data_IF_542668935428
#
_entry.id   IF_542668935428
#
_cell.length_a   1.000
_cell.length_b   1.000
_cell.length_c   1.000
_cell.angle_alpha   90.00
_cell.angle_beta   90.00
_cell.angle_gamma   90.00
#
_symmetry.space_group_name_H-M   'P 1'
#
loop_
_entity.id
_entity.type
_entity.pdbx_description
1 polymer ?
#
# COMPACT_ATOMS: atom_id res chain seq x y z
N UNK A 1 12.74 -25.76 38.43
CA UNK A 1 12.30 -26.52 37.24
C UNK A 1 12.27 -25.73 36.14
N UNK A 2 12.39 -26.46 35.32
CA UNK A 2 12.56 -26.38 33.60
C UNK A 2 12.15 -26.72 32.69
N UNK A 3 11.62 -26.87 31.49
CA UNK A 3 11.47 -27.13 30.50
C UNK A 3 12.25 -27.63 29.60
N UNK A 4 12.77 -28.61 28.92
CA UNK A 4 13.67 -29.01 27.88
C UNK A 4 12.97 -29.56 26.96
N UNK A 5 12.90 -29.21 25.70
CA UNK A 5 12.59 -29.50 24.43
C UNK A 5 13.11 -30.17 23.73
N UNK A 6 12.65 -31.37 23.42
CA UNK A 6 13.71 -32.70 22.74
C UNK A 6 13.22 -32.89 21.43
N UNK A 7 13.77 -32.64 20.63
CA UNK A 7 14.00 -32.93 18.99
C UNK A 7 14.33 -34.11 18.86
N UNK A 8 13.66 -34.23 17.49
CA UNK A 8 14.05 -35.77 16.38
C UNK A 8 14.80 -35.19 15.46
N UNK A 9 16.08 -35.50 15.40
CA UNK A 9 16.94 -35.55 14.40
C UNK A 9 16.82 -35.74 13.40
N UNK A 10 15.53 -36.43 12.59
CA UNK A 10 14.99 -36.73 11.43
C UNK A 10 14.38 -36.04 10.52
N UNK A 11 13.57 -35.41 11.37
CA UNK A 11 12.37 -34.90 11.07
C UNK A 11 12.30 -32.92 11.62
N UNK A 12 13.19 -32.84 12.65
CA UNK A 12 13.47 -31.79 13.36
C UNK A 12 12.12 -31.29 14.15
N UNK A 13 11.27 -32.12 14.71
CA UNK A 13 10.23 -31.97 15.54
C UNK A 13 10.35 -32.04 16.71
N UNK A 14 9.77 -30.88 17.39
CA UNK A 14 9.79 -31.05 18.78
C UNK A 14 8.60 -32.02 19.95
N UNK A 15 9.15 -33.44 20.16
CA UNK A 15 8.70 -34.59 20.24
C UNK A 15 8.32 -34.89 21.87
N UNK A 16 8.69 -34.34 22.90
CA UNK A 16 8.76 -34.26 24.03
C UNK A 16 9.62 -32.82 24.83
N UNK A 17 8.55 -32.66 26.30
CA UNK A 17 8.65 -31.47 26.70
C UNK A 17 9.18 -31.62 28.22
N UNK A 18 9.97 -32.68 28.29
CA UNK A 18 10.37 -33.18 30.22
C UNK A 18 10.18 -31.61 30.97
N UNK A 19 9.64 -31.92 31.81
CA UNK A 19 10.06 -30.63 33.51
C UNK A 19 11.25 -31.51 34.05
N UNK A 20 12.19 -30.79 34.26
CA UNK A 20 13.58 -31.04 34.53
C UNK A 20 13.93 -30.09 36.21
N UNK A 21 14.76 -30.74 36.81
CA UNK A 21 15.31 -29.46 38.29
C UNK A 21 15.96 -28.12 37.81
N UNK A 22 17.04 -29.14 37.28
CA UNK A 22 17.84 -28.08 36.30
C UNK A 22 18.28 -28.99 34.70
N UNK A 23 18.99 -27.86 34.11
CA UNK A 23 19.26 -28.49 32.60
C UNK A 23 20.72 -28.90 33.08
N UNK A 24 21.70 -29.04 34.03
CA UNK A 24 22.71 -29.78 34.16
C UNK A 24 22.72 -31.36 34.72
N UNK A 25 21.06 -31.51 35.36
CA UNK A 25 20.82 -33.01 35.58
C UNK A 25 20.30 -34.27 34.40
N UNK A 26 19.50 -33.20 33.33
CA UNK A 26 19.40 -33.55 32.26
C UNK A 26 20.48 -33.41 31.52
N UNK A 27 21.98 -32.98 31.19
CA UNK A 27 22.95 -33.04 30.74
C UNK A 27 23.33 -34.60 31.03
N UNK A 28 23.40 -34.93 32.37
CA UNK A 28 24.18 -35.63 32.92
C UNK A 28 23.18 -37.31 32.55
N UNK A 29 22.00 -36.81 33.04
CA UNK A 29 21.23 -38.38 33.02
C UNK A 29 20.19 -38.17 32.30
N UNK A 30 20.05 -37.89 31.01
CA UNK A 30 18.42 -37.60 30.19
C UNK A 30 17.52 -38.52 30.58
N UNK A 31 17.89 -40.12 30.41
CA UNK A 31 17.19 -41.08 30.89
C UNK A 31 16.54 -41.36 32.05
N UNK A 32 16.75 -40.48 32.97
CA UNK A 32 15.51 -40.13 34.43
C UNK A 32 14.58 -39.21 33.69
N UNK A 33 14.83 -38.13 33.16
CA UNK A 33 13.94 -37.48 32.96
C UNK A 33 12.98 -37.99 31.53
N UNK A 34 13.34 -38.25 30.37
CA UNK A 34 12.47 -39.00 29.05
C UNK A 34 13.38 -40.92 28.91
N UNK A 35 12.72 -41.80 29.53
CA UNK A 35 13.41 -43.08 29.37
C UNK A 35 13.83 -43.21 28.07
N UNK A 36 13.13 -43.26 27.07
CA UNK A 36 13.33 -43.17 25.31
C UNK A 36 14.69 -42.63 24.94
N UNK A 37 15.28 -41.79 25.73
CA UNK A 37 16.37 -41.21 25.25
C UNK A 37 17.28 -42.12 24.30
N UNK A 38 17.77 -41.03 23.02
CA UNK A 38 18.72 -41.41 22.24
C UNK A 38 19.10 -40.48 21.57
N UNK A 39 20.90 -40.10 21.99
CA UNK A 39 21.82 -39.33 21.70
C UNK A 39 21.89 -39.29 20.02
N UNK A 40 21.71 -40.65 19.43
CA UNK A 40 21.99 -40.60 18.10
C UNK A 40 20.99 -40.61 17.37
N UNK A 41 19.78 -40.06 18.23
CA UNK A 41 18.63 -39.57 17.15
C UNK A 41 17.96 -38.57 17.68
N UNK A 42 18.13 -37.73 18.85
CA UNK A 42 17.96 -37.03 19.34
C UNK A 42 18.64 -35.97 19.89
N UNK A 43 18.21 -34.51 19.61
CA UNK A 43 18.60 -33.07 20.62
C UNK A 43 17.76 -32.71 21.52
N UNK A 44 18.14 -31.86 22.51
CA UNK A 44 17.40 -31.05 23.29
C UNK A 44 17.92 -29.75 22.57
N UNK A 45 16.70 -28.52 23.33
CA UNK A 45 17.09 -27.31 23.50
C UNK A 45 16.52 -26.83 25.09
N UNK A 46 17.23 -25.75 25.31
CA UNK A 46 16.50 -25.01 26.85
C UNK A 46 15.20 -24.38 26.36
N UNK A 47 15.23 -23.58 24.98
CA UNK A 47 14.46 -22.96 24.48
C UNK A 47 13.49 -23.50 23.38
N UNK A 48 12.01 -23.37 23.15
CA UNK A 48 11.70 -24.03 22.40
C UNK A 48 12.12 -23.14 20.85
N UNK A 49 12.37 -23.86 20.03
CA UNK A 49 12.70 -23.46 18.32
C UNK A 49 11.47 -23.92 17.86
N UNK A 50 11.29 -23.19 16.92
CA UNK A 50 10.42 -23.11 16.05
C UNK A 50 10.88 -23.78 14.42
N UNK A 51 12.21 -23.38 14.47
CA UNK A 51 12.94 -23.45 12.70
C UNK A 51 14.09 -24.24 12.97
N UNK A 52 14.18 -25.16 14.13
CA UNK A 52 15.53 -25.92 14.44
C UNK A 52 15.90 -26.60 12.72
N UNK A 53 17.15 -26.62 13.31
CA UNK A 53 18.27 -27.07 12.38
C UNK A 53 19.46 -27.49 13.36
N UNK A 54 20.19 -28.03 12.72
CA UNK A 54 21.52 -29.06 13.18
C UNK A 54 22.31 -28.07 12.16
N UNK A 55 23.34 -27.08 13.05
CA UNK A 55 24.91 -26.75 12.47
C UNK A 55 25.28 -27.18 12.28
N UNK A 56 25.80 -27.31 11.01
CA UNK A 56 26.91 -28.01 10.07
C UNK A 56 28.57 -27.93 10.75
N UNK A 57 29.02 -27.24 11.47
CA UNK A 57 29.91 -26.81 12.26
C UNK A 57 30.49 -27.21 13.39
N UNK A 58 29.64 -27.56 14.32
CA UNK A 58 29.32 -28.09 15.94
C UNK A 58 28.43 -29.16 15.70
N UNK A 59 27.47 -29.50 14.73
CA UNK A 59 26.57 -30.90 15.04
C UNK A 59 25.61 -30.10 16.03
N UNK A 60 25.29 -29.04 16.66
CA UNK A 60 24.54 -28.42 17.94
C UNK A 60 23.02 -28.58 17.26
N UNK A 61 22.48 -27.82 17.90
CA UNK A 61 20.66 -27.54 18.03
C UNK A 61 20.18 -26.63 17.91
N UNK A 62 19.87 -25.56 17.04
CA UNK A 62 19.99 -24.04 16.91
C UNK A 62 19.03 -23.45 16.10
N UNK A 63 18.39 -22.52 16.56
CA UNK A 63 17.42 -21.94 15.58
C UNK A 63 17.78 -21.57 14.22
N UNK A 64 17.26 -21.89 13.26
CA UNK A 64 17.48 -21.42 11.49
C UNK A 64 17.47 -20.09 11.91
N UNK A 65 18.87 -19.54 11.15
CA UNK A 65 18.86 -18.13 10.27
C UNK A 65 17.89 -17.52 9.86
N UNK A 66 17.67 -16.29 9.62
CA UNK A 66 17.00 -15.97 8.05
C UNK A 66 16.82 -16.17 7.14
N UNK A 67 18.25 -16.40 6.37
CA UNK A 67 18.68 -16.96 4.81
C UNK A 67 18.67 -18.53 5.11
N UNK A 68 18.48 -19.02 5.67
CA UNK A 68 18.25 -20.58 6.05
C UNK A 68 16.84 -20.49 5.83
N UNK A 69 16.02 -19.80 6.66
CA UNK A 69 14.18 -19.84 7.05
C UNK A 69 13.70 -19.86 5.11
N UNK A 70 14.77 -18.17 4.49
CA UNK A 70 13.79 -18.04 2.87
C UNK A 70 14.55 -19.74 1.94
N UNK A 71 15.82 -20.20 2.23
CA UNK A 71 16.44 -21.47 1.35
C UNK A 71 15.14 -22.45 1.83
N UNK A 72 14.97 -22.47 2.95
CA UNK A 72 13.70 -23.82 3.54
C UNK A 72 12.57 -23.34 2.88
N UNK A 73 12.14 -22.27 2.46
CA UNK A 73 10.79 -21.85 2.13
C UNK A 73 9.67 -21.53 3.28
N UNK A 74 10.64 -21.89 3.78
CA UNK A 74 10.19 -21.02 5.23
C UNK A 74 9.51 -19.77 5.88
N UNK A 75 10.42 -18.90 5.07
CA UNK A 75 10.30 -17.28 4.76
C UNK A 75 9.70 -16.99 3.76
N UNK A 76 8.97 -16.37 3.09
CA UNK A 76 8.92 -15.81 2.26
C UNK A 76 9.37 -14.10 2.04
N UNK A 77 10.20 -13.85 1.08
CA UNK A 77 9.75 -12.43 1.05
C UNK A 77 9.19 -11.41 0.65
N UNK A 78 9.24 -9.93 1.65
CA UNK A 78 8.44 -9.11 0.70
C UNK A 78 8.53 -8.96 -0.51
N UNK A 79 7.57 -8.42 -0.93
CA UNK A 79 7.55 -7.67 -2.56
C UNK A 79 9.10 -6.50 -2.71
N UNK A 80 9.92 -6.43 -3.38
CA UNK A 80 10.81 -5.76 -3.54
C UNK A 80 12.28 -6.28 -3.00
N UNK A 81 12.23 -7.86 -2.65
CA UNK A 81 13.26 -7.86 -1.56
C UNK A 81 13.92 -9.16 -2.40
N UNK A 82 15.18 -9.40 -2.26
CA UNK A 82 15.57 -10.82 -2.65
C UNK A 82 17.05 -11.63 -2.09
N UNK A 83 17.19 -12.21 -2.28
CA UNK A 83 18.51 -13.42 -1.63
C UNK A 83 19.50 -13.05 -2.56
N UNK A 84 20.45 -12.48 -2.34
CA UNK A 84 21.65 -12.78 -2.54
C UNK A 84 22.14 -13.74 -2.37
N UNK A 85 22.75 -15.02 -2.99
CA UNK A 85 23.18 -15.93 -2.71
C UNK A 85 24.67 -15.93 -2.38
N UNK A 86 25.18 -15.38 -3.13
CA UNK A 86 26.44 -14.73 -3.26
C UNK A 86 27.50 -14.32 -1.68
N UNK A 87 26.34 -13.52 -1.29
CA UNK A 87 26.68 -12.69 0.09
C UNK A 87 25.89 -12.95 1.04
N UNK A 88 25.07 -14.28 1.03
CA UNK A 88 24.09 -14.62 2.33
C UNK A 88 23.58 -13.10 2.43
N UNK A 89 22.84 -11.94 2.03
CA UNK A 89 21.64 -11.37 2.80
C UNK A 89 21.04 -10.80 2.01
N UNK A 90 19.92 -10.09 2.52
CA UNK A 90 18.91 -9.59 1.77
C UNK A 90 18.62 -8.77 1.17
N UNK A 91 18.86 -8.28 0.06
CA UNK A 91 19.05 -7.01 -1.01
C UNK A 91 17.26 -6.38 -0.78
N UNK A 92 16.93 -5.22 -0.52
CA UNK A 92 15.40 -4.79 -0.39
C UNK A 92 15.97 -3.12 -1.85
N UNK A 93 14.62 -3.15 -2.64
CA UNK A 93 14.78 -2.45 -3.69
C UNK A 93 13.14 -1.56 -3.72
N UNK A 94 13.41 -0.21 -2.99
CA UNK A 94 12.39 0.38 -2.88
C UNK A 94 11.28 0.29 -4.10
N UNK A 95 9.94 0.63 -3.67
CA UNK A 95 9.33 0.76 -4.79
C UNK A 95 8.96 1.79 -5.59
N UNK A 96 9.20 2.16 -6.47
CA UNK A 96 9.54 3.49 -7.76
C UNK A 96 8.57 3.71 -7.61
N UNK A 97 6.77 3.48 -8.02
CA UNK A 97 5.79 3.96 -8.16
C UNK A 97 4.71 3.08 -7.28
N UNK A 98 3.15 3.18 -7.39
CA UNK A 98 2.06 3.13 -6.92
C UNK A 98 1.99 1.42 -7.97
N UNK A 99 2.09 1.82 -9.15
CA UNK A 99 1.84 0.67 -10.44
C UNK A 99 2.89 0.20 -11.02
N UNK A 100 3.75 -0.65 -9.87
CA UNK A 100 5.27 -1.23 -10.13
C UNK A 100 4.46 -2.60 -9.41
N UNK A 101 4.97 -3.40 -10.16
CA UNK A 101 4.90 -5.18 -9.52
C UNK A 101 5.91 -5.60 -9.74
N UNK A 102 6.61 -6.59 -8.68
CA UNK A 102 7.96 -7.00 -8.46
C UNK A 102 7.87 -8.16 -9.46
N UNK A 103 8.76 -8.39 -9.73
CA UNK A 103 9.03 -9.43 -10.76
C UNK A 103 10.17 -10.31 -9.84
N UNK A 104 10.01 -11.22 -9.43
CA UNK A 104 10.71 -12.19 -8.39
C UNK A 104 11.83 -12.91 -9.01
N UNK A 105 11.50 -13.11 -10.60
CA UNK A 105 12.54 -14.02 -11.18
C UNK A 105 13.79 -13.08 -11.99
N UNK A 106 13.10 -12.07 -12.10
CA UNK A 106 14.43 -10.86 -12.74
C UNK A 106 14.72 -10.05 -11.41
N UNK A 107 14.00 -10.29 -10.31
CA UNK A 107 14.18 -9.62 -9.01
C UNK A 107 14.02 -7.33 -9.45
N UNK A 108 13.14 -7.26 -9.90
CA UNK A 108 13.00 -5.97 -10.53
C UNK A 108 11.53 -5.42 -10.65
N UNK A 109 11.62 -4.08 -10.38
CA UNK A 109 10.15 -3.47 -10.48
C UNK A 109 9.82 -3.21 -12.03
N UNK A 110 8.12 -4.04 -12.39
CA UNK A 110 7.82 -3.69 -13.69
C UNK A 110 7.01 -3.12 -13.34
N UNK A 111 6.97 -2.27 -14.17
CA UNK A 111 5.16 -1.31 -14.75
C UNK A 111 3.96 -2.07 -14.97
N UNK A 112 3.07 -2.32 -14.33
CA UNK A 112 1.69 -2.49 -14.33
C UNK A 112 0.87 -1.66 -15.23
N UNK A 113 0.89 -1.90 -17.01
CA UNK A 113 -0.19 -0.53 -17.26
C UNK A 113 -1.66 -0.63 -16.81
N UNK A 114 -1.98 -2.07 -16.82
CA UNK A 114 -3.49 -2.06 -16.20
C UNK A 114 -3.83 -1.11 -14.56
N UNK A 115 -2.74 -1.15 -13.80
CA UNK A 115 -2.76 -0.53 -12.86
C UNK A 115 -2.52 1.23 -13.01
N UNK A 116 -1.28 1.26 -13.87
CA UNK A 116 -1.50 2.93 -14.14
C UNK A 116 -2.19 3.43 -14.67
N UNK A 117 -3.43 2.79 -15.48
CA UNK A 117 -4.62 3.30 -16.20
C UNK A 117 -5.73 3.36 -15.55
N UNK A 118 -5.59 2.48 -14.29
CA UNK A 118 -6.55 2.49 -13.21
C UNK A 118 -6.29 4.02 -12.25
N UNK A 119 -5.09 3.82 -11.88
CA UNK A 119 -5.10 5.38 -11.21
C UNK A 119 -4.83 6.37 -12.04
N UNK A 120 -5.05 6.21 -13.34
CA UNK A 120 -5.02 7.87 -14.51
C UNK A 120 -6.29 8.10 -14.51
N UNK A 121 -7.07 7.04 -14.61
CA UNK A 121 -8.62 7.01 -14.15
C UNK A 121 -9.12 7.53 -13.33
N UNK A 122 -8.88 7.25 -11.88
CA UNK A 122 -9.01 7.89 -10.42
C UNK A 122 -8.99 9.52 -10.82
N UNK A 123 -7.56 9.19 -11.00
CA UNK A 123 -7.12 11.00 -10.98
C UNK A 123 -8.32 11.59 -11.65
N UNK A 124 -8.06 11.37 -12.92
CA UNK A 124 -8.89 12.26 -13.73
C UNK A 124 -10.19 12.84 -13.51
N UNK A 125 -10.63 11.15 -12.33
CA UNK A 125 -12.66 11.45 -12.01
C UNK A 125 -12.30 12.43 -10.75
N UNK A 126 -11.34 12.62 -9.98
CA UNK A 126 -11.38 13.19 -9.33
C UNK A 126 -11.33 15.03 -9.59
N UNK A 127 -9.93 14.96 -10.80
CA UNK A 127 -10.04 15.93 -10.91
C UNK A 127 -10.81 16.82 -11.59
N UNK A 128 -11.94 15.87 -12.52
CA UNK A 128 -12.94 16.37 -13.08
C UNK A 128 -14.43 17.05 -11.82
N UNK A 129 -14.10 16.25 -10.85
CA UNK A 129 -15.14 16.46 -10.27
C UNK A 129 -14.91 17.58 -9.16
N UNK A 130 -13.23 18.02 -8.99
CA UNK A 130 -12.65 19.28 -8.33
C UNK A 130 -13.01 20.43 -9.30
N UNK A 131 -12.75 19.79 -10.56
CA UNK A 131 -12.93 20.87 -12.01
C UNK A 131 -14.59 21.42 -11.80
N UNK A 132 -15.56 20.72 -11.48
CA UNK A 132 -16.86 21.24 -11.73
C UNK A 132 -17.60 21.93 -10.19
N UNK A 133 -16.96 21.43 -9.12
CA UNK A 133 -17.21 21.81 -7.70
C UNK A 133 -16.42 23.84 -7.94
N UNK A 134 -14.95 23.72 -8.48
CA UNK A 134 -14.88 24.87 -8.27
C UNK A 134 -15.43 25.86 -9.12
N UNK A 135 -16.23 25.33 -10.35
CA UNK A 135 -16.75 25.78 -11.43
C UNK A 135 -18.06 26.65 -10.40
N UNK A 136 -18.58 25.30 -10.01
CA UNK A 136 -19.90 26.07 -9.33
C UNK A 136 -20.03 26.89 -7.91
N UNK A 137 -18.60 26.77 -7.57
CA UNK A 137 -18.61 27.38 -6.51
C UNK A 137 -18.23 29.08 -6.69
N UNK A 138 -17.23 29.09 -8.06
CA UNK A 138 -17.08 30.34 -8.78
C UNK A 138 -18.21 30.86 -9.37
N UNK A 139 -19.13 29.90 -10.17
CA UNK A 139 -20.21 30.38 -10.80
C UNK A 139 -21.21 31.17 -9.82
N UNK A 140 -21.43 30.90 -8.49
CA UNK A 140 -22.36 31.19 -7.49
C UNK A 140 -21.78 32.18 -6.67
N UNK A 141 -20.44 32.90 -6.83
CA UNK A 141 -20.44 33.75 -6.08
C UNK A 141 -20.20 34.87 -6.43
N UNK A 142 -20.57 36.05 -5.76
CA UNK A 142 -21.12 37.63 -5.78
C UNK A 142 -20.10 38.51 -6.50
N UNK A 143 -20.35 39.21 -7.74
CA UNK A 143 -18.99 39.70 -8.06
C UNK A 143 -19.66 41.38 -7.40
N UNK A 144 -18.33 41.76 -6.85
CA UNK A 144 -18.38 43.46 -6.38
C UNK A 144 -17.30 44.10 -7.50
N UNK A 145 -17.91 45.28 -8.23
CA UNK A 145 -17.52 46.37 -8.65
C UNK A 145 -17.42 47.03 -7.87
N UNK A 146 -16.51 48.37 -8.22
CA UNK A 146 -16.81 49.75 -7.81
C UNK A 146 -16.23 50.87 -8.75
N UNK A 147 -16.94 51.49 -8.69
CA UNK A 147 -17.39 52.78 -9.53
C UNK A 147 -17.40 54.29 -8.60
N UNK A 148 -16.70 54.86 -9.39
CA UNK A 148 -16.65 56.29 -8.18
C UNK A 148 -16.81 56.55 -6.80
N UNK A 149 -16.24 55.47 -5.83
CA UNK A 149 -16.06 55.14 -4.64
C UNK A 149 -17.61 54.51 -4.01
N UNK A 150 -18.44 53.86 -5.25
CA UNK A 150 -19.67 53.17 -5.02
C UNK A 150 -19.35 52.04 -4.97
N UNK A 151 -19.99 50.76 -4.47
CA UNK A 151 -19.56 49.76 -4.65
C UNK A 151 -21.13 48.95 -4.77
N UNK A 152 -21.29 48.34 -6.29
CA UNK A 152 -21.87 47.20 -6.67
C UNK A 152 -21.87 45.82 -6.98
N UNK A 153 -22.80 45.32 -6.23
CA UNK A 153 -23.05 43.61 -5.94
C UNK A 153 -23.96 43.11 -6.94
N UNK A 154 -23.90 42.17 -7.45
CA UNK A 154 -24.03 41.51 -8.80
C UNK A 154 -23.78 40.01 -8.47
N UNK A 155 -25.27 39.40 -8.69
CA UNK A 155 -25.27 37.72 -8.69
C UNK A 155 -24.23 37.05 -9.90
N UNK A 156 -23.81 36.56 -9.35
CA UNK A 156 -22.72 35.84 -10.41
C UNK A 156 -23.59 34.21 -10.79
N UNK A 157 -24.34 33.89 -11.98
CA UNK A 157 -24.55 32.82 -12.02
C UNK A 157 -24.77 32.82 -13.58
N UNK A 158 -24.92 31.62 -13.91
CA UNK A 158 -25.21 31.13 -15.19
C UNK A 158 -25.90 31.81 -15.74
N UNK A 159 -27.27 32.45 -15.90
CA UNK A 159 -28.33 33.03 -16.66
C UNK A 159 -27.82 34.22 -16.59
N UNK A 160 -27.57 34.86 -15.81
CA UNK A 160 -26.89 36.15 -16.02
C UNK A 160 -25.43 36.69 -16.74
N UNK A 161 -24.71 35.61 -16.63
CA UNK A 161 -23.50 35.65 -17.50
C UNK A 161 -24.30 35.58 -19.02
N UNK A 162 -24.80 34.42 -19.06
CA UNK A 162 -25.73 34.48 -20.67
C UNK A 162 -26.11 35.29 -20.60
N UNK A 163 -26.97 35.69 -20.41
CA UNK A 163 -27.94 37.46 -20.08
C UNK A 163 -27.29 38.48 -20.80
N UNK A 164 -26.06 38.92 -20.29
CA UNK A 164 -24.83 39.79 -20.36
C UNK A 164 -24.22 39.53 -21.53
N UNK A 165 -23.39 38.58 -21.63
CA UNK A 165 -22.48 38.05 -23.08
C UNK A 165 -23.82 38.03 -24.13
N UNK A 166 -25.09 38.16 -23.97
CA UNK A 166 -25.83 37.85 -25.08
C UNK A 166 -26.12 39.75 -25.86
N UNK A 167 -26.02 40.49 -24.27
CA UNK A 167 -26.49 42.02 -24.86
C UNK A 167 -25.01 42.50 -24.90
N UNK A 168 -24.22 42.42 -24.31
CA UNK A 168 -22.72 42.64 -24.98
C UNK A 168 -22.51 42.62 -26.75
N UNK A 169 -22.57 41.04 -27.27
CA UNK A 169 -22.42 40.46 -28.46
C UNK A 169 -23.58 41.23 -29.48
N UNK A 170 -25.00 41.36 -28.99
CA UNK A 170 -26.39 42.31 -29.48
C UNK A 170 -25.72 43.50 -29.93
N UNK A 171 -25.29 44.37 -28.93
CA UNK A 171 -24.86 45.79 -28.75
C UNK A 171 -23.51 45.48 -29.65
N UNK A 172 -21.96 44.78 -29.68
CA UNK A 172 -21.58 44.69 -30.37
C UNK A 172 -21.77 44.79 -32.67
N UNK A 173 -22.72 43.78 -32.39
CA UNK A 173 -23.01 43.31 -33.74
C UNK A 173 -23.46 44.52 -34.47
N UNK A 174 -24.61 45.46 -33.67
CA UNK A 174 -25.24 46.56 -33.93
C UNK A 174 -24.67 47.91 -33.96
N UNK A 175 -23.02 47.39 -33.60
CA UNK A 175 -22.55 48.85 -32.93
C UNK A 175 -23.58 49.79 -32.62
N UNK A 176 -24.01 49.54 -31.23
CA UNK A 176 -24.63 50.38 -30.56
C UNK A 176 -24.35 50.34 -29.13
N UNK A 177 -24.11 51.12 -28.14
CA UNK A 177 -24.10 51.37 -26.70
C UNK A 177 -24.86 50.78 -26.24
N UNK A 178 -25.90 51.04 -26.77
CA UNK A 178 -27.08 50.52 -25.93
C UNK A 178 -28.09 49.74 -26.41
N UNK A 179 -28.82 48.86 -25.38
CA UNK A 179 -30.03 48.27 -25.96
C UNK A 179 -31.32 48.57 -25.57
N UNK A 180 -32.20 49.22 -25.89
CA UNK A 180 -33.52 49.87 -25.67
C UNK A 180 -34.81 48.50 -25.23
N UNK A 181 -34.83 47.91 -26.12
CA UNK A 181 -35.31 46.57 -26.02
C UNK A 181 -35.29 45.43 -26.68
N UNK A 182 -35.14 44.28 -26.18
CA UNK A 182 -35.29 43.07 -26.51
C UNK A 182 -36.34 42.21 -26.40
N UNK A 183 -37.25 41.42 -27.62
CA UNK A 183 -37.88 40.87 -27.50
C UNK A 183 -38.01 39.20 -27.82
N UNK A 184 -38.35 38.52 -26.91
CA UNK A 184 -37.81 36.83 -27.91
C UNK A 184 -38.80 36.84 -28.81
N UNK A 185 -38.99 36.59 -30.04
CA UNK A 185 -39.81 35.98 -30.92
C UNK A 185 -39.96 34.43 -30.59
N UNK A 186 -41.13 33.81 -30.09
CA UNK A 186 -41.07 32.72 -29.77
C UNK A 186 -42.60 31.94 -30.30
N UNK A 187 -42.42 31.50 -31.84
CA UNK A 187 -43.72 31.40 -32.62
C UNK A 187 -44.40 29.43 -32.34
N UNK A 188 -43.42 29.15 -31.33
CA UNK A 188 -43.67 27.49 -30.80
C UNK A 188 -44.47 27.65 -29.44
N UNK A 189 -45.57 27.17 -29.58
CA UNK A 189 -46.43 27.00 -28.04
C UNK A 189 -45.37 26.58 -27.42
N UNK A 190 -45.41 26.39 -26.45
CA UNK A 190 -44.50 25.49 -25.43
C UNK A 190 -46.15 24.52 -25.10
N UNK A 191 -45.33 23.02 -25.38
CA UNK A 191 -46.51 21.93 -25.06
C UNK A 191 -45.84 21.74 -23.65
#
# INVERSE_FOLDING_TARGET
>A
MTVIYIYLIATMECIAKPVVTTVGEFKENPILFYPDWNDETMKFSETLLNNPIIDSKNGELREMAEVEKIKAGKRVLDDGSYLDEVNETIVTIAKPNEWSVWDKDSHTWKVDNDLLNKKLKELREKALKDLAEAKSSFLNQPLEIEKDSKKYTFENNEKNRNSLSLKMSLMWTLEQEKIEKVKVLNDKKMV
#
